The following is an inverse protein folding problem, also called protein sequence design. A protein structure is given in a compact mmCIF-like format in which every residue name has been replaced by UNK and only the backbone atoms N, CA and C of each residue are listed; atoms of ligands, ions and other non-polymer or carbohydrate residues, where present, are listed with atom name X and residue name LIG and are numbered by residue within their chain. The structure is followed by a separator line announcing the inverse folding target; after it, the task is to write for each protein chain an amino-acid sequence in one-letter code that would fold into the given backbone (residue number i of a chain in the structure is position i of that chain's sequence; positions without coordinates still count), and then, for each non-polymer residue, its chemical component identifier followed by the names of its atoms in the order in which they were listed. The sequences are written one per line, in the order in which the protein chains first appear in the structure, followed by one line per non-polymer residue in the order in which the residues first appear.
data_IF_581961169884
#
_entry.id   IF_581961169884
#
_cell.length_a   1.000
_cell.length_b   1.000
_cell.length_c   1.000
_cell.angle_alpha   90.00
_cell.angle_beta   90.00
_cell.angle_gamma   90.00
#
_symmetry.space_group_name_H-M   'P 1'
#
loop_
_entity.id
_entity.type
_entity.pdbx_description
1 polymer ?
#
# COMPACT_ATOMS: atom_id res chain seq x y z
N UNK A 1 46.71 -57.22 44.57
CA UNK A 1 45.80 -58.29 44.42
C UNK A 1 44.39 -58.26 44.19
N UNK A 2 43.35 -58.14 43.89
CA UNK A 2 42.17 -58.21 43.45
C UNK A 2 41.28 -58.57 44.72
N UNK A 3 40.08 -58.18 45.12
CA UNK A 3 39.05 -58.31 46.25
C UNK A 3 37.98 -57.91 44.98
N UNK A 4 36.94 -58.60 44.59
CA UNK A 4 35.70 -58.22 43.46
C UNK A 4 34.69 -58.26 44.84
N UNK A 5 33.66 -57.41 45.32
CA UNK A 5 32.68 -57.42 45.93
C UNK A 5 31.39 -57.01 45.36
N UNK A 6 30.72 -57.42 44.56
CA UNK A 6 29.30 -57.15 44.09
C UNK A 6 28.29 -57.50 45.36
N UNK A 7 27.09 -57.46 45.23
CA UNK A 7 26.46 -56.55 45.11
C UNK A 7 25.54 -55.89 46.03
N UNK A 8 25.03 -54.69 46.52
CA UNK A 8 23.40 -54.76 47.18
C UNK A 8 22.66 -54.13 46.57
N UNK A 9 21.39 -54.50 46.05
CA UNK A 9 20.39 -53.81 46.16
C UNK A 9 19.45 -53.50 46.91
N UNK A 10 18.99 -52.43 47.36
CA UNK A 10 17.70 -51.84 47.89
C UNK A 10 17.11 -50.89 47.17
N UNK A 11 15.90 -51.08 46.78
CA UNK A 11 14.99 -50.13 46.34
C UNK A 11 14.27 -49.06 47.77
N UNK A 12 14.24 -47.64 47.42
CA UNK A 12 13.68 -46.93 48.26
C UNK A 12 13.43 -45.54 47.33
N UNK A 13 11.87 -45.94 46.40
CA UNK A 13 11.18 -44.71 47.38
C UNK A 13 11.33 -43.08 47.13
N UNK A 14 11.27 -42.75 45.80
CA UNK A 14 11.56 -41.09 45.62
C UNK A 14 9.34 -40.78 45.82
N UNK A 15 10.00 -40.25 47.05
CA UNK A 15 8.98 -39.42 47.93
C UNK A 15 8.95 -38.15 47.49
N UNK A 16 8.48 -37.53 46.67
CA UNK A 16 8.22 -36.28 46.54
C UNK A 16 8.27 -35.15 48.19
N UNK A 17 9.21 -33.97 47.35
CA UNK A 17 9.55 -32.57 47.95
C UNK A 17 10.75 -31.76 47.38
N UNK A 18 10.02 -31.06 46.58
CA UNK A 18 9.52 -29.86 46.49
C UNK A 18 10.76 -29.03 46.88
N UNK A 19 11.00 -28.07 46.09
CA UNK A 19 12.12 -26.51 46.41
C UNK A 19 13.63 -26.87 45.86
N UNK A 20 13.76 -26.49 44.72
CA UNK A 20 15.44 -26.07 43.83
C UNK A 20 14.59 -25.65 42.26
N UNK A 21 14.60 -24.22 42.31
CA UNK A 21 14.44 -23.57 41.13
C UNK A 21 13.89 -22.17 41.00
N UNK A 22 15.06 -22.05 41.85
CA UNK A 22 15.15 -20.44 41.95
C UNK A 22 16.28 -19.36 41.21
N UNK A 23 16.28 -19.78 39.82
CA UNK A 23 16.91 -19.06 38.67
C UNK A 23 16.54 -19.04 37.34
N UNK A 24 15.76 -18.09 37.16
CA UNK A 24 15.35 -18.01 35.49
C UNK A 24 15.45 -16.15 35.96
N UNK A 25 15.93 -16.06 35.48
CA UNK A 25 16.61 -14.75 34.30
C UNK A 25 15.84 -13.96 34.02
N UNK A 26 16.37 -12.47 34.35
CA UNK A 26 15.66 -11.41 33.84
C UNK A 26 16.91 -10.96 32.29
N UNK A 27 15.62 -12.09 31.30
CA UNK A 27 16.29 -11.96 29.90
C UNK A 27 15.48 -10.53 29.71
N UNK A 28 16.47 -9.70 28.89
CA UNK A 28 15.70 -8.68 28.14
C UNK A 28 14.82 -8.89 27.33
N UNK A 29 13.66 -7.90 27.79
CA UNK A 29 12.31 -8.70 26.61
C UNK A 29 12.72 -7.86 25.16
N UNK A 30 13.15 -8.39 24.33
CA UNK A 30 13.33 -8.81 22.73
C UNK A 30 12.04 -9.86 22.75
N UNK A 31 11.18 -9.26 22.53
CA UNK A 31 10.09 -9.92 21.99
C UNK A 31 10.27 -10.51 20.51
N UNK A 32 10.45 -11.81 19.98
CA UNK A 32 10.80 -12.55 18.24
C UNK A 32 9.54 -12.11 17.81
N UNK A 33 8.63 -11.88 18.68
CA UNK A 33 7.38 -11.36 17.62
C UNK A 33 7.37 -9.55 17.04
N UNK A 34 8.41 -9.10 16.15
CA UNK A 34 7.77 -7.84 15.78
C UNK A 34 6.71 -7.64 14.99
N UNK A 35 5.67 -7.22 15.87
CA UNK A 35 4.43 -6.77 15.22
C UNK A 35 4.66 -6.05 14.10
N UNK A 36 5.56 -5.98 13.57
CA UNK A 36 5.45 -4.81 12.14
C UNK A 36 6.37 -6.04 11.34
N UNK A 37 6.29 -7.57 11.23
CA UNK A 37 7.24 -8.45 10.84
C UNK A 37 5.84 -8.87 9.71
N UNK A 38 4.73 -8.77 9.78
CA UNK A 38 2.98 -8.84 9.17
C UNK A 38 2.82 -7.17 8.50
N UNK A 39 3.80 -6.53 8.19
CA UNK A 39 3.15 -5.32 7.80
C UNK A 39 3.14 -5.41 6.00
N UNK A 40 2.25 -6.14 5.72
CA UNK A 40 1.00 -5.94 4.54
C UNK A 40 1.76 -4.59 4.21
N UNK A 41 2.72 -4.18 3.60
CA UNK A 41 2.64 -3.14 2.76
C UNK A 41 0.75 -2.92 2.22
N UNK A 42 0.52 -2.06 2.23
CA UNK A 42 -0.77 -1.50 1.60
C UNK A 42 -0.80 -1.89 -0.11
N UNK A 43 -0.66 -3.30 -0.19
CA UNK A 43 -0.24 -3.19 -1.89
C UNK A 43 -1.48 -3.36 -2.27
N UNK A 44 -1.93 -1.87 -3.23
CA UNK A 44 -3.06 -1.58 -4.13
C UNK A 44 -3.13 -2.66 -5.36
N UNK A 45 -2.34 -4.29 -5.14
CA UNK A 45 -2.06 -4.88 -5.97
C UNK A 45 -1.59 -6.51 -6.07
N UNK A 46 -2.38 -6.82 -7.23
CA UNK A 46 -2.16 -8.67 -7.20
C UNK A 46 -0.92 -9.19 -7.50
N UNK A 47 -1.28 -10.09 -6.49
CA UNK A 47 0.19 -11.38 -6.40
C UNK A 47 -0.18 -12.74 -7.02
N UNK A 48 0.36 -13.19 -7.65
CA UNK A 48 0.04 -14.43 -8.02
C UNK A 48 1.15 -15.44 -8.99
N UNK A 49 1.20 -16.69 -9.23
CA UNK A 49 2.42 -17.10 -10.19
C UNK A 49 1.82 -18.49 -10.76
N UNK A 50 2.74 -18.46 -12.05
CA UNK A 50 2.50 -19.72 -13.05
C UNK A 50 3.82 -20.04 -13.13
N UNK A 51 3.77 -21.74 -13.15
CA UNK A 51 4.89 -22.20 -13.28
C UNK A 51 5.82 -21.86 -12.26
N UNK A 52 7.11 -21.06 -12.43
CA UNK A 52 8.26 -20.40 -11.87
C UNK A 52 8.35 -19.41 -12.11
N UNK A 53 7.16 -18.63 -12.63
CA UNK A 53 6.72 -16.98 -12.70
C UNK A 53 5.79 -16.70 -11.79
N UNK A 54 6.26 -15.48 -11.15
CA UNK A 54 5.69 -14.74 -9.72
C UNK A 54 5.37 -13.53 -10.77
N UNK A 55 4.54 -13.46 -10.21
CA UNK A 55 3.26 -11.76 -10.47
C UNK A 55 3.27 -11.33 -9.65
N UNK A 56 4.16 -10.17 -9.21
CA UNK A 56 4.17 -9.19 -7.95
C UNK A 56 3.44 -8.15 -8.33
N UNK A 57 2.40 -7.27 -7.32
CA UNK A 57 1.71 -5.95 -7.60
C UNK A 57 1.50 -6.16 -8.17
N UNK A 58 0.82 -6.62 -9.39
CA UNK A 58 -0.22 -6.27 -10.98
C UNK A 58 -1.21 -5.25 -10.27
N UNK A 59 -1.26 -4.46 -11.19
CA UNK A 59 -2.18 -3.81 -11.04
C UNK A 59 -2.38 -2.37 -12.15
N UNK A 60 -4.21 -1.99 -12.76
CA UNK A 60 -4.13 -1.00 -13.22
C UNK A 60 -3.74 0.48 -12.60
N UNK A 61 -2.77 1.46 -13.32
CA UNK A 61 -2.34 2.66 -12.80
C UNK A 61 -3.10 3.37 -12.46
N UNK A 62 -3.51 4.29 -11.51
CA UNK A 62 -4.47 4.86 -10.73
C UNK A 62 -4.26 6.44 -12.11
N UNK A 63 -5.28 6.61 -12.61
CA UNK A 63 -5.60 7.79 -13.58
C UNK A 63 -5.26 9.00 -12.88
N UNK A 64 -3.85 9.71 -13.85
CA UNK A 64 -3.47 10.79 -13.19
C UNK A 64 -4.28 11.92 -13.38
N UNK A 65 -5.15 11.79 -14.15
CA UNK A 65 -5.78 13.08 -14.88
C UNK A 65 -7.37 12.67 -15.20
N UNK A 66 -8.43 13.05 -14.61
CA UNK A 66 -8.74 14.22 -13.17
C UNK A 66 -7.85 13.33 -12.14
N UNK A 67 -7.39 13.77 -11.13
CA UNK A 67 -6.76 13.24 -10.33
C UNK A 67 -7.73 13.53 -8.91
N UNK A 68 -9.17 12.22 -8.99
CA UNK A 68 -10.44 12.48 -7.80
C UNK A 68 -10.67 11.01 -7.24
N UNK A 69 -10.95 11.00 -6.19
CA UNK A 69 -12.00 9.85 -5.75
C UNK A 69 -13.04 9.12 -6.61
N UNK A 70 -13.06 10.14 -7.48
CA UNK A 70 -13.74 9.15 -9.28
C UNK A 70 -13.02 8.99 -10.12
N UNK A 71 -12.22 8.73 -9.96
CA UNK A 71 -11.20 9.28 -11.60
C UNK A 71 -11.13 7.65 -12.08
N UNK A 72 -11.21 7.85 -13.84
CA UNK A 72 -11.45 6.64 -14.31
C UNK A 72 -10.68 6.70 -15.41
N UNK A 73 -10.68 5.87 -15.87
CA UNK A 73 -10.03 5.94 -17.87
C UNK A 73 -11.44 5.41 -18.76
N UNK A 74 -11.30 6.72 -19.26
CA UNK A 74 -12.41 6.50 -20.18
C UNK A 74 -12.34 5.60 -21.19
N UNK A 75 -14.01 5.42 -21.91
CA UNK A 75 -13.68 4.27 -23.36
C UNK A 75 -12.94 4.92 -24.63
N UNK A 76 -11.99 3.99 -24.80
CA UNK A 76 -11.07 4.51 -25.91
C UNK A 76 -9.85 5.35 -25.52
N UNK A 77 -9.54 5.59 -24.37
CA UNK A 77 -8.07 5.69 -23.38
C UNK A 77 -7.27 4.65 -23.02
N UNK A 78 -6.09 4.69 -23.28
CA UNK A 78 -4.96 3.98 -22.74
C UNK A 78 -4.79 3.93 -21.29
N UNK A 79 -4.34 2.90 -20.35
CA UNK A 79 -4.24 2.73 -19.06
C UNK A 79 -2.93 1.73 -18.98
N UNK A 80 -1.66 2.77 -18.36
CA UNK A 80 -0.54 1.92 -17.95
C UNK A 80 -1.33 0.67 -16.77
N UNK A 81 -0.13 -0.02 -17.32
CA UNK A 81 0.03 -0.97 -16.20
C UNK A 81 1.43 -1.27 -15.19
N UNK A 82 1.31 -1.27 -13.67
CA UNK A 82 2.21 -1.61 -13.02
C UNK A 82 2.46 -3.18 -12.78
N UNK A 83 3.36 -3.26 -12.62
CA UNK A 83 3.47 -4.77 -12.33
C UNK A 83 5.19 -5.38 -12.50
N UNK A 84 5.53 -6.12 -11.31
CA UNK A 84 6.80 -6.84 -11.44
C UNK A 84 6.54 -8.30 -11.67
N UNK A 85 7.22 -8.73 -12.99
CA UNK A 85 7.42 -10.35 -12.69
C UNK A 85 8.91 -10.92 -12.60
N UNK A 86 8.75 -11.84 -11.86
CA UNK A 86 10.09 -12.60 -11.48
C UNK A 86 9.99 -13.83 -12.03
N UNK A 87 11.08 -14.85 -12.56
CA UNK A 87 11.17 -16.14 -13.00
C UNK A 87 12.14 -16.47 -11.88
N UNK A 88 11.62 -17.33 -11.36
CA UNK A 88 12.28 -18.02 -9.83
C UNK A 88 12.71 -19.51 -10.16
N UNK A 89 12.76 -20.08 -11.84
CA UNK A 89 12.88 -20.89 -12.32
C UNK A 89 14.40 -20.97 -12.98
N UNK A 90 15.20 -22.06 -12.94
CA UNK A 90 16.49 -22.57 -13.77
C UNK A 90 16.86 -21.87 -15.38
N UNK A 91 15.23 -21.84 -15.73
CA UNK A 91 15.42 -22.03 -17.24
C UNK A 91 15.15 -21.10 -17.46
N UNK A 92 15.51 -19.28 -18.54
CA UNK A 92 15.28 -18.27 -18.81
C UNK A 92 13.37 -18.59 -19.72
N UNK A 93 12.64 -17.62 -19.11
CA UNK A 93 11.26 -17.34 -19.72
C UNK A 93 11.23 -16.12 -20.82
N UNK A 94 10.21 -15.94 -20.81
CA UNK A 94 10.27 -14.94 -21.63
C UNK A 94 8.68 -14.31 -21.38
N UNK A 95 8.12 -12.95 -21.20
CA UNK A 95 6.69 -12.61 -21.37
C UNK A 95 6.83 -12.39 -22.75
N UNK A 96 5.45 -13.11 -23.41
CA UNK A 96 5.35 -13.03 -25.20
C UNK A 96 3.76 -12.38 -25.61
N UNK A 97 2.87 -12.66 -24.47
CA UNK A 97 1.62 -11.54 -24.52
C UNK A 97 0.88 -11.01 -23.10
N UNK A 98 0.36 -10.10 -23.29
CA UNK A 98 -0.61 -9.86 -22.40
C UNK A 98 -1.62 -9.51 -22.42
N UNK A 99 -3.10 -9.49 -22.49
CA UNK A 99 -4.52 -9.26 -22.84
C UNK A 99 -5.77 -9.16 -21.97
N UNK A 100 -6.66 -8.58 -22.24
CA UNK A 100 -7.94 -8.37 -22.00
C UNK A 100 -9.09 -8.12 -22.28
N UNK A 101 -10.14 -8.61 -22.39
CA UNK A 101 -11.43 -8.00 -22.79
C UNK A 101 -11.68 -6.80 -22.42
N UNK A 102 -10.93 -5.84 -21.69
CA UNK A 102 -11.80 -4.55 -21.91
C UNK A 102 -10.72 -4.02 -22.20
N UNK A 103 -10.06 -3.97 -22.97
CA UNK A 103 -9.17 -3.31 -23.95
C UNK A 103 -8.63 -3.95 -25.54
N UNK A 104 -8.70 -2.75 -26.41
CA UNK A 104 -8.40 -3.57 -28.02
C UNK A 104 -7.04 -4.15 -27.80
N UNK A 105 -6.02 -3.92 -27.12
CA UNK A 105 -4.85 -4.76 -27.02
C UNK A 105 -3.79 -3.94 -26.00
N UNK A 106 -3.29 -4.85 -25.47
CA UNK A 106 -2.08 -4.29 -24.60
C UNK A 106 -0.63 -4.48 -25.60
N UNK A 107 -0.12 -3.38 -25.11
CA UNK A 107 1.06 -3.05 -25.62
C UNK A 107 2.17 -3.21 -24.52
N UNK A 108 3.08 -4.01 -25.41
CA UNK A 108 4.62 -4.52 -24.36
C UNK A 108 5.59 -3.55 -25.04
N UNK A 109 6.29 -2.81 -24.18
CA UNK A 109 7.65 -1.77 -25.02
C UNK A 109 8.72 -2.42 -24.21
N UNK A 110 9.93 -2.83 -24.68
CA UNK A 110 11.13 -3.29 -23.62
C UNK A 110 11.73 -4.59 -24.13
N UNK A 111 12.69 -4.85 -23.29
CA UNK A 111 13.17 -6.76 -23.07
C UNK A 111 12.09 -7.40 -22.10
N UNK A 112 11.17 -8.33 -23.17
CA UNK A 112 10.52 -9.39 -22.19
C UNK A 112 12.04 -10.60 -21.90
N UNK A 113 12.79 -10.75 -21.99
CA UNK A 113 13.49 -11.89 -21.85
C UNK A 113 13.54 -12.14 -20.61
N UNK A 114 13.44 -13.10 -19.28
CA UNK A 114 13.58 -13.26 -18.13
C UNK A 114 14.24 -14.30 -17.54
N UNK A 115 15.51 -13.97 -17.52
CA UNK A 115 16.52 -14.65 -17.04
C UNK A 115 15.97 -15.24 -15.27
N UNK A 116 16.87 -16.49 -14.97
CA UNK A 116 16.36 -16.29 -13.49
C UNK A 116 16.97 -14.81 -12.55
N UNK A 117 15.98 -14.94 -11.75
CA UNK A 117 16.12 -13.93 -10.15
C UNK A 117 16.12 -12.53 -10.56
N UNK A 118 16.13 -12.11 -12.36
CA UNK A 118 15.83 -10.35 -12.97
C UNK A 118 14.67 -10.43 -13.22
N UNK A 119 13.87 -9.51 -12.38
CA UNK A 119 12.51 -9.02 -12.25
C UNK A 119 12.65 -8.01 -14.18
N UNK A 120 11.17 -8.25 -14.53
CA UNK A 120 10.49 -7.74 -15.20
C UNK A 120 10.22 -6.73 -14.89
N UNK A 121 9.97 -5.42 -14.70
CA UNK A 121 9.20 -4.04 -14.01
C UNK A 121 8.36 -3.13 -15.04
N UNK A 122 7.78 -3.11 -15.21
CA UNK A 122 6.39 -2.07 -15.41
C UNK A 122 6.19 -1.19 -14.33
N UNK A 123 6.29 -0.29 -14.66
CA UNK A 123 6.02 1.15 -13.86
C UNK A 123 4.48 1.55 -13.43
N UNK A 124 3.97 1.58 -14.69
CA UNK A 124 2.58 2.11 -14.87
C UNK A 124 2.63 3.61 -14.86
N UNK A 125 2.48 4.57 -14.24
CA UNK A 125 2.51 5.71 -13.97
C UNK A 125 3.38 6.26 -12.58
N UNK A 126 3.76 5.74 -11.87
CA UNK A 126 5.24 5.56 -11.01
C UNK A 126 6.51 6.22 -11.24
N UNK A 127 7.00 6.64 -10.30
CA UNK A 127 8.18 7.01 -10.60
C UNK A 127 9.04 5.96 -9.20
N UNK A 128 9.51 4.67 -10.04
CA UNK A 128 9.58 3.27 -9.40
C UNK A 128 11.38 3.97 -9.91
N UNK A 129 12.31 3.48 -9.01
CA UNK A 129 13.42 3.27 -9.14
C UNK A 129 13.74 2.12 -8.84
N UNK A 130 13.72 0.99 -9.94
CA UNK A 130 14.04 -0.88 -10.01
C UNK A 130 15.30 -0.68 -9.73
N UNK A 131 16.42 -1.32 -8.87
CA UNK A 131 17.78 -1.64 -9.33
C UNK A 131 18.09 -3.25 -9.25
N UNK A 132 19.18 -3.58 -10.17
CA UNK A 132 18.97 -5.17 -10.49
C UNK A 132 17.80 -5.47 -11.38
N UNK A 133 16.96 -4.80 -12.06
CA UNK A 133 15.73 -5.39 -12.82
C UNK A 133 16.00 -4.94 -14.18
N UNK A 134 15.11 -5.46 -15.02
CA UNK A 134 14.27 -4.70 -16.02
C UNK A 134 13.56 -4.10 -16.22
N UNK A 135 13.60 -2.63 -16.89
CA UNK A 135 12.53 -2.32 -17.11
C UNK A 135 11.55 -2.48 -18.91
N UNK A 136 10.41 -2.52 -18.56
CA UNK A 136 9.22 -2.36 -19.97
C UNK A 136 8.21 -1.99 -19.37
N UNK A 137 7.37 -2.09 -20.55
CA UNK A 137 6.08 -0.99 -20.02
C UNK A 137 5.14 -1.27 -21.02
N UNK A 138 4.18 -1.84 -19.82
CA UNK A 138 2.88 -2.23 -20.16
C UNK A 138 1.52 -1.34 -20.19
N UNK A 139 0.98 -1.33 -21.35
CA UNK A 139 -0.23 -0.01 -21.80
C UNK A 139 -1.29 -1.07 -22.34
N UNK A 140 -2.49 -1.24 -21.25
CA UNK A 140 -3.68 -1.45 -22.05
C UNK A 140 -4.12 -0.03 -22.64
N UNK A 141 -4.18 -0.06 -24.60
CA UNK A 141 -4.76 0.51 -25.30
C UNK A 141 -6.16 0.19 -25.78
N UNK A 142 -7.22 1.73 -25.90
CA UNK A 142 -8.29 1.40 -26.63
C UNK A 142 -9.35 0.65 -25.79
N UNK A 143 -9.47 1.34 -24.47
CA UNK A 143 -10.34 0.69 -23.46
C UNK A 143 -11.75 0.30 -23.92
N UNK A 144 -12.46 -0.65 -24.05
CA UNK A 144 -13.80 -0.82 -24.78
C UNK A 144 -14.55 -0.55 -23.64
N UNK A 145 -14.93 -0.36 -22.15
CA UNK A 145 -15.66 0.31 -21.42
C UNK A 145 -14.58 1.36 -20.30
N UNK A 146 -15.34 2.23 -19.96
CA UNK A 146 -14.83 2.99 -18.46
C UNK A 146 -14.37 2.23 -17.97
N UNK A 147 -13.06 2.35 -16.72
CA UNK A 147 -12.21 1.63 -15.99
C UNK A 147 -11.97 2.67 -14.81
N UNK A 148 -12.99 2.42 -13.87
CA UNK A 148 -13.17 3.41 -12.63
C UNK A 148 -11.48 2.56 -11.57
N UNK A 149 -11.20 3.54 -10.38
CA UNK A 149 -10.08 2.87 -9.54
C UNK A 149 -10.74 2.06 -8.52
N UNK A 150 -10.38 1.16 -8.29
CA UNK A 150 -10.93 0.12 -7.12
C UNK A 150 -11.50 -0.97 -7.83
N UNK A 151 -11.57 -0.83 -9.31
CA UNK A 151 -12.49 -1.89 -9.98
C UNK A 151 -11.21 -2.98 -10.29
N UNK A 152 -11.83 -4.68 -10.17
CA UNK A 152 -10.85 -5.65 -10.72
C UNK A 152 -11.10 -5.74 -12.29
N UNK A 153 -10.25 -5.98 -13.60
CA UNK A 153 -10.32 -6.32 -14.85
C UNK A 153 -9.71 -7.74 -14.89
N UNK A 154 -10.24 -8.28 -15.69
CA UNK A 154 -9.35 -9.89 -15.76
C UNK A 154 -8.49 -9.66 -16.89
N UNK A 155 -7.24 -10.13 -16.64
CA UNK A 155 -5.79 -9.95 -17.59
C UNK A 155 -5.48 -11.27 -17.89
N UNK A 156 -4.69 -11.74 -19.06
CA UNK A 156 -4.14 -12.82 -18.81
C UNK A 156 -2.93 -12.52 -19.16
N UNK A 157 -1.64 -13.19 -18.95
CA UNK A 157 0.01 -13.09 -18.86
C UNK A 157 0.20 -14.53 -20.30
N UNK A 158 0.89 -14.36 -20.71
CA UNK A 158 1.31 -15.87 -21.69
C UNK A 158 2.56 -15.47 -21.33
N UNK A 159 3.51 -16.55 -21.29
CA UNK A 159 5.08 -16.80 -21.08
C UNK A 159 5.35 -18.20 -21.88
N UNK A 160 6.24 -17.69 -22.38
CA UNK A 160 7.37 -18.58 -23.33
C UNK A 160 7.27 -20.28 -22.56
N UNK A 161 7.37 -20.36 -21.95
CA UNK A 161 7.70 -21.79 -20.79
C UNK A 161 7.00 -21.72 -19.56
N UNK A 162 6.24 -21.10 -18.87
CA UNK A 162 5.81 -21.08 -17.44
C UNK A 162 4.18 -21.21 -18.35
N UNK A 163 3.68 -20.74 -19.49
CA UNK A 163 2.65 -20.91 -19.89
C UNK A 163 1.32 -19.77 -19.57
N UNK A 164 0.06 -19.98 -19.20
CA UNK A 164 -0.65 -18.64 -19.19
C UNK A 164 -1.52 -18.82 -17.98
N UNK A 165 -1.44 -17.37 -17.61
CA UNK A 165 -2.04 -17.08 -16.13
C UNK A 165 -3.29 -16.20 -16.32
N UNK A 166 -4.91 -16.20 -16.30
CA UNK A 166 -5.58 -15.09 -16.09
C UNK A 166 -5.66 -14.65 -14.63
N UNK A 167 -5.28 -13.52 -14.36
CA UNK A 167 -5.63 -12.92 -13.31
C UNK A 167 -6.58 -11.54 -13.24
N UNK A 168 -7.46 -11.61 -12.00
CA UNK A 168 -8.46 -9.87 -11.53
C UNK A 168 -7.02 -8.94 -11.60
N UNK A 169 -7.28 -8.03 -12.03
CA UNK A 169 -6.26 -7.37 -11.96
C UNK A 169 -6.73 -5.99 -11.31
N UNK A 170 -6.78 -5.67 -10.23
CA UNK A 170 -7.24 -4.37 -9.50
C UNK A 170 -6.93 -3.17 -10.21
N UNK A 171 -7.33 -1.48 -10.57
CA UNK A 171 -6.92 -0.71 -10.76
C UNK A 171 -6.73 0.17 -9.31
N UNK A 172 -5.57 0.43 -9.28
CA UNK A 172 -5.10 1.58 -8.30
C UNK A 172 -6.21 2.29 -7.44
N UNK A 173 -6.09 2.45 -6.73
CA UNK A 173 -6.90 3.92 -6.14
C UNK A 173 -5.60 5.05 -5.55
N UNK A 174 -6.23 6.32 -5.50
CA UNK A 174 -5.52 7.27 -4.60
C UNK A 174 -4.47 6.77 -3.46
N UNK A 175 -3.14 7.14 -3.10
CA UNK A 175 -2.17 6.49 -2.06
C UNK A 175 -2.85 7.62 -1.48
N UNK A 176 -4.22 7.62 -0.04
CA UNK A 176 -4.27 8.48 0.60
C UNK A 176 -2.73 9.33 1.17
N UNK A 177 -2.62 10.66 1.73
CA UNK A 177 -1.12 11.40 1.53
C UNK A 177 -1.07 10.66 3.17
N UNK A 178 -0.19 9.77 3.04
CA UNK A 178 0.41 9.79 4.24
C UNK A 178 0.84 10.83 4.65
N UNK A 179 0.43 11.18 6.11
CA UNK A 179 0.89 12.09 7.23
C UNK A 179 2.45 12.43 6.77
N UNK A 180 3.33 12.79 6.60
CA UNK A 180 4.65 12.90 6.53
C UNK A 180 5.32 11.87 7.56
N UNK A 181 5.88 11.11 7.28
CA UNK A 181 7.09 9.79 8.17
C UNK A 181 7.66 11.23 9.04
N UNK A 182 6.83 11.46 10.63
CA UNK A 182 7.83 12.22 11.10
C UNK A 182 9.25 12.45 11.33
N UNK A 183 9.72 13.40 11.11
CA UNK A 183 11.00 13.16 10.49
C UNK A 183 11.74 12.52 12.40
N UNK A 184 12.44 11.13 11.88
CA UNK A 184 12.71 10.90 12.87
C UNK A 184 13.79 11.92 13.98
N UNK A 185 13.47 12.20 15.02
CA UNK A 185 14.00 13.15 15.61
C UNK A 185 15.44 12.27 16.24
N UNK A 186 16.71 12.65 15.37
CA UNK A 186 18.35 12.16 15.49
C UNK A 186 18.01 12.73 16.84
N UNK A 187 18.89 11.71 17.63
CA UNK A 187 18.61 11.28 19.14
C UNK A 187 19.82 12.30 19.34
N UNK A 188 19.95 13.66 19.75
CA UNK A 188 21.03 14.36 20.21
C UNK A 188 22.01 13.65 20.76
N UNK A 189 23.20 12.94 20.68
CA UNK A 189 24.06 12.63 21.19
C UNK A 189 25.10 13.69 22.00
N UNK A 190 25.05 14.06 22.97
CA UNK A 190 26.13 14.93 23.88
C UNK A 190 25.51 15.37 25.27
N UNK A 191 26.60 15.00 26.00
CA UNK A 191 27.22 15.65 27.07
C UNK A 191 26.84 15.18 28.65
N UNK A 192 27.42 14.69 29.13
CA UNK A 192 27.89 14.46 30.58
C UNK A 192 28.40 15.59 31.02
N UNK A 193 28.03 16.11 32.41
CA UNK A 193 28.79 17.16 33.67
C UNK A 193 28.07 16.30 34.72
N UNK A 194 28.84 16.18 35.90
CA UNK A 194 27.93 15.93 37.49
C UNK A 194 28.59 16.96 37.67
N UNK A 195 27.75 17.02 39.25
CA UNK A 195 28.05 17.57 40.72
C UNK A 195 27.04 18.37 41.03
N UNK A 196 26.53 18.31 42.31
CA UNK A 196 26.71 19.00 43.81
C UNK A 196 26.03 20.59 43.53
N UNK A 197 24.93 20.56 44.96
CA UNK A 197 24.78 21.37 45.82
C UNK A 197 24.05 22.76 45.54
N UNK A 198 22.86 23.14 46.28
CA UNK A 198 22.56 23.81 47.25
C UNK A 198 22.06 25.35 46.90
N UNK A 199 21.01 25.50 47.73
CA UNK A 199 20.23 26.62 48.46
C UNK A 199 19.59 27.93 47.52
N UNK A 200 18.53 27.86 48.49
CA UNK A 200 18.05 29.30 48.24
C UNK A 200 16.03 29.21 47.74
N UNK A 201 15.63 28.55 48.42
CA UNK A 201 14.26 29.25 49.57
C UNK A 201 12.78 29.71 49.21
N UNK A 202 12.13 29.39 49.30
CA UNK A 202 10.65 29.91 49.76
C UNK A 202 9.71 30.71 48.80
N UNK A 203 8.64 30.28 48.37
CA UNK A 203 7.13 30.06 49.15
C UNK A 203 6.10 30.36 48.47
N UNK A 204 5.13 29.15 49.00
CA UNK A 204 3.68 29.38 49.17
C UNK A 204 2.60 30.29 48.07
N UNK A 205 1.61 29.50 47.66
CA UNK A 205 0.27 30.03 47.55
C UNK A 205 -0.27 30.04 46.27
N UNK A 206 -1.16 29.71 45.41
CA UNK A 206 -2.73 29.30 46.10
C UNK A 206 -4.01 28.92 44.86
N UNK A 207 -4.69 28.80 45.04
CA UNK A 207 -5.73 28.08 44.03
C UNK A 207 -6.55 28.79 42.83
N UNK A 208 -7.14 28.36 42.17
CA UNK A 208 -7.96 28.62 41.23
C UNK A 208 -8.25 28.11 39.38
N UNK A 209 -9.12 26.87 39.37
CA UNK A 209 -10.02 27.36 39.06
C UNK A 209 -10.49 27.37 37.18
N UNK A 210 -11.30 26.61 36.84
CA UNK A 210 -11.75 26.25 35.63
C UNK A 210 -13.01 27.07 35.40
N UNK A 211 -13.14 27.37 33.59
CA UNK A 211 -14.75 27.76 33.35
C UNK A 211 -13.98 28.79 32.18
N UNK A 212 -13.95 28.57 30.90
CA UNK A 212 -13.85 29.48 29.70
C UNK A 212 -15.49 29.29 29.48
N UNK A 213 -16.45 29.67 30.41
CA UNK A 213 -18.12 30.11 29.73
C UNK A 213 -18.41 30.58 27.83
N UNK A 214 -19.50 30.48 27.61
CA UNK A 214 -19.92 30.24 26.80
C UNK A 214 -21.03 31.97 26.26
N UNK A 215 -20.51 32.39 24.70
CA UNK A 215 -21.73 33.14 24.56
C UNK A 215 -21.85 34.53 25.02
N UNK A 216 -22.78 35.19 24.40
CA UNK A 216 -23.67 35.43 22.97
C UNK A 216 -23.47 36.26 22.13
N UNK A 217 -24.18 36.32 20.97
CA UNK A 217 -24.84 37.01 20.09
C UNK A 217 -25.33 38.45 20.58
N UNK A 218 -25.37 39.50 19.94
CA UNK A 218 -27.01 39.90 19.09
C UNK A 218 -26.57 40.63 17.47
N UNK A 219 -27.50 40.21 16.58
CA UNK A 219 -28.47 41.22 16.57
C UNK A 219 -28.51 42.41 15.73
N UNK A 220 -28.53 43.21 14.90
CA UNK A 220 -29.76 43.19 13.93
C UNK A 220 -29.83 43.67 12.77
N UNK A 221 -30.61 43.20 11.34
CA UNK A 221 -31.20 44.25 10.17
C UNK A 221 -31.36 44.96 9.67
N UNK A 222 -31.04 45.08 8.61
CA UNK A 222 -32.27 46.12 7.61
C UNK A 222 -31.53 46.40 6.06
N UNK A 223 -32.38 45.84 4.84
CA UNK A 223 -32.11 46.74 3.73
C UNK A 223 -32.38 45.79 2.27
N UNK A 224 -33.80 45.70 1.73
CA UNK A 224 -34.19 44.81 0.92
C UNK A 224 -33.77 45.15 -0.50
N UNK A 225 -34.03 44.60 -1.84
CA UNK A 225 -33.27 44.12 -3.11
C UNK A 225 -33.41 44.89 -4.10
N UNK A 226 -33.11 44.50 -5.39
CA UNK A 226 -33.71 44.75 -6.84
C UNK A 226 -34.40 43.75 -7.58
N UNK A 227 -35.78 43.61 -7.85
CA UNK A 227 -36.47 42.90 -9.20
C UNK A 227 -35.76 43.25 -10.02
N UNK A 228 -35.71 42.82 -11.09
CA UNK A 228 -36.93 41.60 -11.70
C UNK A 228 -36.26 41.69 -13.52
N UNK A 229 -36.60 40.77 -14.52
CA UNK A 229 -36.65 40.32 -15.18
C UNK A 229 -36.41 39.31 -16.37
N UNK A 230 -37.76 38.54 -16.38
CA UNK A 230 -37.30 37.15 -17.54
C UNK A 230 -37.95 37.44 -18.30
N UNK A 231 -38.28 36.40 -19.53
CA UNK A 231 -37.48 35.96 -20.85
C UNK A 231 -38.12 35.88 -21.52
N UNK A 232 -36.94 36.01 -22.78
CA UNK A 232 -37.81 35.98 -24.18
C UNK A 232 -37.31 34.66 -24.92
N UNK A 233 -38.05 33.84 -25.54
CA UNK A 233 -38.17 32.49 -26.16
C UNK A 233 -38.50 33.31 -27.65
N UNK A 234 -37.50 32.23 -28.56
CA UNK A 234 -37.17 32.67 -30.10
C UNK A 234 -36.86 31.74 -30.89
N UNK A 235 -36.82 30.80 -30.97
CA UNK A 235 -36.79 29.78 -32.56
C UNK A 235 -37.90 29.07 -33.22
N UNK A 236 -38.89 29.16 -33.25
CA UNK A 236 -39.98 28.41 -34.40
C UNK A 236 -40.07 28.72 -35.07
N UNK A 237 -39.25 28.11 -36.63
CA UNK A 237 -39.44 28.17 -37.81
C UNK A 237 -40.09 27.18 -38.35
N UNK A 238 -41.40 27.27 -38.54
CA UNK A 238 -42.68 26.78 -38.97
C UNK A 238 -42.54 26.96 -40.83
N UNK A 239 -42.29 25.44 -41.66
CA UNK A 239 -42.38 25.44 -42.71
C UNK A 239 -43.85 25.79 -43.50
N UNK A 240 -43.89 25.91 -44.68
CA UNK A 240 -44.59 26.32 -45.67
C UNK A 240 -44.66 26.83 -47.09
N UNK A 241 -44.74 26.75 -48.33
CA UNK A 241 -44.52 27.30 -49.61
C UNK A 241 -44.29 26.45 -50.73
N UNK A 242 -45.33 25.43 -50.84
CA UNK A 242 -45.44 25.02 -52.78
C UNK A 242 -45.66 25.88 -53.66
N UNK A 243 -45.02 25.71 -54.48
CA UNK A 243 -45.45 26.79 -56.32
C UNK A 243 -44.33 25.88 -57.26
N UNK A 244 -46.17 25.49 -58.35
CA UNK A 244 -45.43 24.72 -59.40
C UNK A 244 -44.48 25.09 -60.21
#
# INVERSE_FOLDING_TARGET
MSRNRRPLRTLAGVAGAVALSGLLLSGCGTGQLSQTAGQVAATNGLNGSVGAVDLRDVQIAYPAAPASPAALYARGSSAPIRATLVNSGATADRLVSVSTPAATSVRIQGDTAMPQDVALVSKGNTPITATGTREIQLVAEGLTQPVAAGRTVPMTFVFERAGSVTVDVPTAIPAEGRPGAEPERVAAEGGGHGGGHGSGETGVGGHGGGESHSTPAPGQEHGQPPHGGAPAPGNEGTGSGGGH
#
